data_IF_814476316154
#
_entry.id   IF_814476316154
#
_cell.length_a   1.000
_cell.length_b   1.000
_cell.length_c   1.000
_cell.angle_alpha   90.00
_cell.angle_beta   90.00
_cell.angle_gamma   90.00
#
_symmetry.space_group_name_H-M   'P 1'
#
loop_
_entity.id
_entity.type
_entity.pdbx_description
1 polymer ?
#
# COMPACT_ATOMS: atom_id res chain seq x y z
N UNK A 1 -28.23 56.55 15.91
CA UNK A 1 -27.99 56.98 17.27
C UNK A 1 -26.84 55.66 17.87
N UNK A 2 -25.83 55.56 18.12
CA UNK A 2 -25.60 53.99 18.51
C UNK A 2 -25.64 53.74 20.41
N UNK A 3 -25.95 52.73 20.66
CA UNK A 3 -26.55 52.53 21.99
C UNK A 3 -25.09 52.60 22.63
N UNK A 4 -25.76 52.78 23.50
CA UNK A 4 -24.68 52.83 25.07
C UNK A 4 -23.96 51.18 25.49
N UNK A 5 -24.69 50.04 25.04
CA UNK A 5 -24.22 48.81 24.85
C UNK A 5 -23.63 48.01 24.18
N UNK A 6 -23.79 48.61 22.90
CA UNK A 6 -22.95 48.27 21.67
C UNK A 6 -21.21 48.83 21.50
N UNK A 7 -21.02 50.07 22.28
CA UNK A 7 -19.68 50.70 22.69
C UNK A 7 -19.31 49.96 23.55
N UNK A 8 -19.82 49.55 24.64
CA UNK A 8 -19.09 48.63 25.27
C UNK A 8 -19.02 47.26 24.99
N UNK A 9 -19.47 46.90 23.79
CA UNK A 9 -19.25 45.54 23.02
C UNK A 9 -17.88 45.46 23.04
N UNK A 10 -17.68 46.64 22.07
CA UNK A 10 -16.24 47.13 21.24
C UNK A 10 -15.28 46.95 21.85
N UNK A 11 -15.42 47.75 23.28
CA UNK A 11 -14.24 48.13 23.88
C UNK A 11 -13.88 46.55 24.46
N UNK A 12 -14.19 45.84 24.61
CA UNK A 12 -13.65 44.29 25.49
C UNK A 12 -13.32 43.71 24.17
N UNK A 13 -12.96 43.91 23.05
CA UNK A 13 -12.50 43.03 21.83
C UNK A 13 -11.25 43.75 21.57
N UNK A 14 -10.85 44.36 22.40
CA UNK A 14 -8.83 44.65 22.14
C UNK A 14 -7.85 44.11 22.70
N UNK A 15 -8.37 42.75 22.85
CA UNK A 15 -6.95 41.70 23.45
C UNK A 15 -6.59 41.50 21.93
N UNK A 16 -5.34 42.51 21.33
CA UNK A 16 -4.46 41.74 20.63
C UNK A 16 -3.62 40.59 21.15
N UNK A 17 -4.10 39.51 20.16
CA UNK A 17 -3.45 38.28 20.24
C UNK A 17 -1.61 38.45 20.75
N UNK A 18 -1.27 38.07 21.69
CA UNK A 18 0.45 38.49 22.55
C UNK A 18 1.07 37.03 21.64
N UNK A 19 2.15 37.78 20.87
CA UNK A 19 2.65 36.52 19.81
C UNK A 19 3.27 35.64 21.08
N UNK A 20 3.05 34.26 21.08
CA UNK A 20 3.62 33.41 22.06
C UNK A 20 4.70 32.88 21.15
N UNK A 21 6.13 33.23 21.88
CA UNK A 21 7.59 32.64 22.14
C UNK A 21 6.96 31.23 22.45
N UNK A 22 7.49 30.26 21.52
CA UNK A 22 7.72 29.18 21.17
C UNK A 22 8.74 29.06 22.10
N UNK A 23 9.42 29.04 23.07
CA UNK A 23 10.75 28.50 23.98
C UNK A 23 10.74 26.92 23.19
N UNK A 24 11.68 26.25 22.36
CA UNK A 24 12.42 25.27 22.71
C UNK A 24 12.78 24.56 24.28
N UNK A 25 12.26 23.76 24.31
CA UNK A 25 13.14 22.96 25.34
C UNK A 25 13.92 22.28 25.09
N UNK A 26 15.03 22.80 25.29
CA UNK A 26 16.26 21.13 24.84
C UNK A 26 16.07 20.22 25.58
N UNK A 27 16.74 19.13 25.55
CA UNK A 27 16.02 17.64 26.25
C UNK A 27 17.38 17.17 26.35
N UNK A 28 18.06 17.11 27.36
CA UNK A 28 19.29 16.58 27.95
C UNK A 28 19.73 15.12 27.42
N UNK A 29 20.70 15.56 27.14
CA UNK A 29 21.53 14.13 26.95
C UNK A 29 21.79 13.09 28.07
N UNK A 30 21.51 11.62 27.94
CA UNK A 30 21.22 10.71 28.48
C UNK A 30 22.33 10.18 28.20
N UNK A 31 23.57 10.04 28.30
CA UNK A 31 24.77 8.80 28.09
C UNK A 31 24.67 7.50 28.65
N UNK A 32 24.09 6.88 27.64
CA UNK A 32 24.01 5.16 27.88
C UNK A 32 25.68 4.68 28.62
N UNK A 33 25.84 4.02 29.71
CA UNK A 33 27.01 3.94 29.77
C UNK A 33 27.07 2.44 29.09
N UNK A 34 28.64 2.12 28.44
CA UNK A 34 29.28 1.21 28.42
C UNK A 34 29.71 0.38 29.22
N UNK A 35 29.57 -1.58 29.39
CA UNK A 35 30.16 -1.83 29.91
C UNK A 35 31.44 -2.70 29.31
N UNK A 36 32.68 -2.51 28.85
CA UNK A 36 33.32 -3.22 28.70
C UNK A 36 34.14 -3.68 30.00
N UNK A 37 34.50 -5.18 30.28
CA UNK A 37 35.63 -6.21 30.51
C UNK A 37 35.00 -6.55 31.84
N UNK A 38 34.93 -7.98 32.19
CA UNK A 38 35.39 -8.74 33.40
C UNK A 38 36.29 -9.58 32.23
N UNK A 39 37.03 -10.16 32.29
CA UNK A 39 38.31 -10.95 32.32
C UNK A 39 37.82 -12.49 32.21
N UNK A 40 38.31 -13.69 31.22
CA UNK A 40 38.57 -14.94 31.13
C UNK A 40 38.54 -16.18 32.71
N UNK A 41 38.17 -16.88 32.61
CA UNK A 41 38.83 -18.44 33.30
C UNK A 41 37.99 -19.29 32.96
N UNK A 42 38.92 -20.20 31.85
CA UNK A 42 39.00 -21.53 32.15
C UNK A 42 37.63 -22.45 32.48
N UNK A 43 37.40 -23.35 31.13
CA UNK A 43 37.36 -24.99 31.58
C UNK A 43 36.61 -25.99 30.56
N UNK A 44 36.50 -26.48 29.83
CA UNK A 44 36.55 -27.82 28.77
C UNK A 44 35.39 -28.33 28.67
N UNK A 45 35.05 -29.27 27.97
CA UNK A 45 34.06 -29.46 26.91
C UNK A 45 33.24 -31.29 27.51
N UNK A 46 31.99 -31.27 27.54
CA UNK A 46 31.36 -32.14 27.90
C UNK A 46 30.39 -32.78 26.33
N UNK A 47 30.91 -33.86 26.07
CA UNK A 47 30.17 -34.37 25.02
C UNK A 47 28.84 -35.20 24.99
N UNK A 48 27.54 -35.37 24.40
CA UNK A 48 26.88 -36.56 24.33
C UNK A 48 25.24 -35.91 24.73
N UNK A 49 24.32 -36.13 23.85
CA UNK A 49 23.85 -37.21 23.45
C UNK A 49 22.98 -37.18 21.73
N UNK A 50 23.05 -37.38 20.36
CA UNK A 50 22.02 -37.68 19.93
C UNK A 50 20.79 -38.36 20.49
N UNK A 51 19.48 -38.03 20.11
CA UNK A 51 18.58 -38.62 20.27
C UNK A 51 17.98 -38.75 18.61
N UNK A 52 17.81 -39.67 17.74
CA UNK A 52 16.76 -39.39 16.87
C UNK A 52 15.52 -40.34 17.05
N UNK A 53 14.53 -39.46 17.08
CA UNK A 53 13.27 -40.27 16.91
C UNK A 53 12.48 -40.04 15.93
N UNK A 54 12.12 -40.83 14.60
CA UNK A 54 11.79 -40.71 13.19
C UNK A 54 10.43 -40.99 13.67
N UNK A 55 9.50 -39.95 12.85
CA UNK A 55 8.32 -40.58 12.34
C UNK A 55 7.12 -39.83 13.24
N UNK A 56 5.95 -39.40 13.24
CA UNK A 56 4.95 -39.37 12.03
C UNK A 56 4.07 -37.97 11.83
N UNK A 57 3.39 -38.12 10.57
CA UNK A 57 2.46 -37.28 10.20
C UNK A 57 1.66 -36.36 10.73
N UNK A 58 2.09 -35.58 10.13
CA UNK A 58 0.19 -34.42 9.86
C UNK A 58 0.62 -34.23 8.77
N UNK A 59 0.40 -34.21 7.40
CA UNK A 59 -0.26 -33.86 5.97
C UNK A 59 -1.08 -32.48 6.40
N UNK A 60 -0.57 -31.35 6.38
CA UNK A 60 -1.50 -30.24 6.23
C UNK A 60 -1.65 -29.33 5.57
N UNK A 61 -3.19 -30.00 4.95
CA UNK A 61 -3.17 -29.90 3.59
C UNK A 61 -2.97 -28.49 2.81
N UNK A 62 -2.47 -27.63 2.18
CA UNK A 62 -1.90 -26.63 1.55
C UNK A 62 -2.92 -26.03 1.02
N UNK A 63 -3.57 -25.19 1.20
CA UNK A 63 -4.42 -24.48 0.54
C UNK A 63 -3.75 -24.51 -0.83
N UNK A 64 -3.75 -24.82 -1.85
CA UNK A 64 -3.04 -24.65 -3.25
C UNK A 64 -3.04 -23.19 -3.65
N UNK A 65 -1.78 -22.40 -3.88
CA UNK A 65 -1.88 -21.33 -4.11
C UNK A 65 -2.22 -21.17 -5.57
N UNK A 66 -2.20 -19.47 -6.12
CA UNK A 66 -2.42 -19.62 -7.10
C UNK A 66 -1.78 -20.16 -8.60
N UNK A 67 -2.05 -20.57 -9.57
CA UNK A 67 -0.91 -20.86 -9.94
C UNK A 67 -0.16 -19.54 -10.17
N UNK A 68 1.43 -19.83 -9.59
CA UNK A 68 2.41 -18.83 -9.85
C UNK A 68 3.16 -18.95 -11.55
N UNK A 69 2.91 -17.77 -11.37
CA UNK A 69 3.35 -17.27 -13.04
C UNK A 69 5.05 -17.55 -12.92
N UNK A 70 5.43 -18.51 -13.57
CA UNK A 70 6.60 -18.95 -13.92
C UNK A 70 7.47 -17.79 -14.18
N UNK A 71 8.83 -17.32 -13.27
CA UNK A 71 10.04 -16.26 -13.61
C UNK A 71 10.62 -16.76 -15.07
N UNK A 72 10.43 -15.86 -15.53
CA UNK A 72 11.88 -15.51 -16.67
C UNK A 72 13.03 -15.90 -16.67
N UNK A 73 13.64 -16.05 -15.62
CA UNK A 73 14.67 -16.47 -15.06
C UNK A 73 15.74 -17.52 -14.06
N UNK A 74 15.45 -18.91 -15.10
CA UNK A 74 15.96 -19.72 -14.21
C UNK A 74 16.84 -19.56 -12.96
N UNK A 75 16.53 -20.68 -12.07
CA UNK A 75 17.50 -21.08 -10.81
C UNK A 75 19.09 -20.95 -11.32
N UNK A 76 20.07 -20.22 -10.79
CA UNK A 76 21.42 -20.43 -10.77
C UNK A 76 21.75 -19.41 -12.00
N UNK A 77 21.15 -18.85 -12.38
CA UNK A 77 21.66 -17.67 -13.78
C UNK A 77 21.99 -16.52 -12.77
N UNK A 78 23.69 -16.01 -13.37
CA UNK A 78 24.21 -15.32 -13.01
C UNK A 78 23.81 -13.84 -13.19
N UNK A 79 23.43 -12.82 -12.58
CA UNK A 79 22.82 -11.16 -12.78
C UNK A 79 23.54 -10.58 -13.01
N UNK A 80 24.02 -10.19 -14.16
CA UNK A 80 25.26 -9.09 -14.43
C UNK A 80 25.21 -7.80 -13.67
N UNK A 81 26.20 -7.58 -13.61
CA UNK A 81 25.91 -6.06 -13.23
C UNK A 81 25.17 -5.05 -12.16
N UNK A 82 24.73 -6.52 -11.05
CA UNK A 82 24.11 -5.74 -9.96
C UNK A 82 25.20 -5.69 -8.76
N UNK A 83 26.79 -6.53 -9.00
CA UNK A 83 27.84 -6.20 -8.14
C UNK A 83 28.17 -4.91 -8.29
N UNK A 84 28.55 -3.83 -7.25
CA UNK A 84 29.09 -2.72 -7.65
C UNK A 84 30.66 -1.97 -6.71
N UNK A 85 30.79 -3.74 -5.65
CA UNK A 85 31.62 -3.69 -4.80
C UNK A 85 33.10 -4.91 -5.29
N UNK A 86 33.94 -4.45 -5.44
CA UNK A 86 35.41 -4.62 -5.99
C UNK A 86 35.49 -6.33 -5.44
N UNK A 87 35.82 -7.15 -5.99
CA UNK A 87 36.25 -8.10 -5.68
C UNK A 87 35.08 -9.42 -4.85
N UNK A 88 33.77 -8.92 -5.01
CA UNK A 88 32.31 -9.75 -5.03
C UNK A 88 32.10 -10.23 -6.61
N UNK A 89 31.45 -11.53 -6.33
CA UNK A 89 30.95 -11.70 -7.09
C UNK A 89 29.22 -11.50 -7.65
N UNK A 90 29.00 -11.47 -9.04
CA UNK A 90 27.52 -11.36 -9.40
C UNK A 90 26.90 -12.09 -8.76
N UNK A 91 25.70 -11.91 -7.63
CA UNK A 91 24.38 -12.57 -6.90
C UNK A 91 23.86 -13.63 -8.05
N UNK A 92 23.81 -14.44 -7.69
CA UNK A 92 23.33 -16.01 -8.55
C UNK A 92 21.72 -15.95 -8.22
N UNK A 93 20.71 -15.67 -9.08
CA UNK A 93 19.41 -16.35 -9.24
C UNK A 93 18.96 -17.13 -8.68
N UNK A 94 18.20 -17.72 -7.00
CA UNK A 94 18.08 -18.47 -6.54
C UNK A 94 16.42 -19.09 -7.20
N UNK A 95 15.75 -20.18 -6.50
CA UNK A 95 14.66 -21.07 -6.96
C UNK A 95 13.91 -20.15 -6.51
N UNK A 96 12.40 -20.05 -7.18
CA UNK A 96 11.31 -19.50 -7.29
C UNK A 96 10.35 -19.60 -5.58
N UNK A 97 10.69 -20.66 -5.47
CA UNK A 97 10.04 -20.75 -3.89
C UNK A 97 10.57 -20.19 -2.79
N UNK A 98 12.34 -19.90 -2.91
CA UNK A 98 13.00 -19.47 -1.88
C UNK A 98 12.49 -17.64 -1.68
N UNK A 99 12.24 -16.86 -2.92
CA UNK A 99 11.64 -16.08 -3.26
C UNK A 99 10.31 -15.91 -2.39
N UNK A 100 10.62 -14.36 -1.69
CA UNK A 100 8.99 -14.23 -0.87
C UNK A 100 7.80 -13.85 -1.72
N UNK A 101 6.72 -14.33 -1.13
CA UNK A 101 5.74 -14.51 -1.72
C UNK A 101 5.12 -12.90 -2.62
N UNK A 102 5.66 -11.82 -1.89
CA UNK A 102 4.95 -10.70 -2.13
C UNK A 102 5.88 -9.72 -3.59
N UNK A 103 6.92 -10.73 -3.95
CA UNK A 103 8.00 -10.20 -5.03
C UNK A 103 6.82 -10.83 -6.40
N UNK A 104 6.24 -11.87 -6.33
CA UNK A 104 4.99 -11.95 -7.56
C UNK A 104 3.91 -11.43 -7.69
N UNK A 105 3.97 -10.37 -6.82
CA UNK A 105 2.57 -9.66 -6.59
C UNK A 105 2.43 -8.30 -7.18
N UNK A 106 3.89 -7.88 -7.00
CA UNK A 106 4.52 -6.40 -7.60
C UNK A 106 4.01 -5.74 -8.79
N UNK A 107 3.94 -6.84 -9.90
CA UNK A 107 3.61 -6.34 -11.40
C UNK A 107 1.90 -6.04 -11.54
N UNK A 108 1.44 -7.12 -10.47
CA UNK A 108 -0.45 -6.25 -10.43
C UNK A 108 -0.65 -4.67 -10.07
N UNK A 109 -0.02 -4.19 -9.62
CA UNK A 109 -0.11 -3.00 -9.24
C UNK A 109 0.38 -2.10 -10.37
N UNK A 110 1.62 -2.08 -10.65
CA UNK A 110 1.77 -2.02 -12.49
C UNK A 110 0.83 -1.78 -13.02
N UNK A 111 0.15 -3.45 -13.65
CA UNK A 111 -0.89 -2.84 -14.28
C UNK A 111 -2.15 -2.17 -14.30
N UNK A 112 -2.50 -2.42 -12.74
CA UNK A 112 -3.42 -1.57 -12.33
C UNK A 112 -3.49 0.02 -12.89
N UNK A 113 -2.59 0.18 -12.84
CA UNK A 113 -2.18 1.85 -12.62
C UNK A 113 -2.16 1.96 -14.09
N UNK A 114 -2.01 1.31 -15.10
CA UNK A 114 -1.60 1.57 -16.29
C UNK A 114 -2.56 1.27 -17.62
N UNK A 115 -3.64 1.46 -16.56
CA UNK A 115 -4.99 1.69 -17.42
C UNK A 115 -5.83 0.05 -17.65
N UNK A 116 -5.80 -0.73 -17.12
CA UNK A 116 -6.26 -1.62 -17.00
C UNK A 116 -7.67 -2.24 -16.45
N UNK A 117 -7.82 -1.07 -15.60
CA UNK A 117 -9.00 -1.62 -14.17
C UNK A 117 -10.02 -0.92 -14.03
N UNK A 118 -10.52 -0.15 -14.91
CA UNK A 118 -11.79 0.44 -15.37
C UNK A 118 -11.69 1.46 -17.10
N UNK A 119 -10.65 1.96 -17.33
CA UNK A 119 -11.22 2.51 -18.33
C UNK A 119 -10.29 2.21 -19.72
N UNK A 120 -9.39 1.36 -19.27
CA UNK A 120 -8.15 0.39 -20.32
C UNK A 120 -9.15 -0.08 -21.27
N UNK A 121 -10.27 -0.86 -21.07
CA UNK A 121 -11.07 -1.83 -22.12
C UNK A 121 -11.80 -0.59 -23.01
N UNK A 122 -12.49 0.34 -22.30
CA UNK A 122 -12.82 1.21 -23.17
C UNK A 122 -11.86 2.08 -24.23
N UNK A 123 -10.99 2.63 -23.40
CA UNK A 123 -10.14 3.15 -24.40
C UNK A 123 -9.58 2.36 -25.47
N UNK A 124 -9.41 0.94 -25.42
CA UNK A 124 -9.10 0.02 -26.48
C UNK A 124 -10.24 -0.64 -27.53
N UNK A 125 -11.61 -0.43 -26.43
CA UNK A 125 -12.54 -0.21 -27.81
C UNK A 125 -12.39 0.44 -28.79
N UNK A 126 -11.99 2.18 -28.82
CA UNK A 126 -11.60 2.83 -30.25
C UNK A 126 -10.47 2.50 -30.74
N UNK A 127 -9.41 1.81 -30.54
CA UNK A 127 -8.67 1.68 -31.44
C UNK A 127 -8.78 0.17 -32.29
N UNK A 128 -9.86 -0.32 -32.00
CA UNK A 128 -10.38 -1.66 -32.38
C UNK A 128 -11.42 -1.06 -33.80
N UNK A 129 -11.20 -2.04 -34.74
CA UNK A 129 -12.42 -2.34 -35.75
C UNK A 129 -13.72 -1.52 -35.75
N UNK A 130 -14.63 -1.27 -36.53
CA UNK A 130 -15.63 -0.87 -36.72
C UNK A 130 -16.68 -2.22 -36.22
N UNK A 131 -16.23 -3.14 -36.47
CA UNK A 131 -17.29 -4.68 -36.49
C UNK A 131 -17.01 -5.09 -34.69
N UNK A 132 -15.80 -4.61 -34.61
CA UNK A 132 -15.09 -4.88 -33.47
C UNK A 132 -15.92 -4.02 -31.77
N UNK A 133 -16.10 -2.79 -32.37
CA UNK A 133 -17.11 -1.83 -31.35
C UNK A 133 -18.21 -2.64 -31.80
N UNK A 134 -18.79 -2.61 -32.60
CA UNK A 134 -20.33 -3.23 -32.56
C UNK A 134 -20.30 -4.48 -31.61
N UNK A 135 -19.44 -5.64 -32.41
CA UNK A 135 -19.63 -6.30 -31.37
C UNK A 135 -19.62 -6.71 -29.57
N UNK A 136 -18.43 -5.48 -29.37
CA UNK A 136 -18.54 -5.12 -27.92
C UNK A 136 -19.84 -4.26 -27.47
N UNK A 137 -20.18 -3.80 -28.01
CA UNK A 137 -21.32 -2.66 -27.62
C UNK A 137 -22.86 -3.38 -27.74
N UNK A 138 -22.83 -4.79 -28.63
CA UNK A 138 -24.13 -5.12 -28.47
C UNK A 138 -23.96 -6.55 -27.16
N UNK A 139 -22.63 -6.97 -26.86
CA UNK A 139 -22.34 -8.06 -25.55
C UNK A 139 -22.63 -6.98 -24.15
N UNK A 140 -21.88 -5.41 -24.19
CA UNK A 140 -22.70 -4.49 -23.22
C UNK A 140 -23.78 -4.53 -22.91
N UNK A 141 -24.77 -4.20 -24.11
CA UNK A 141 -26.25 -4.43 -23.67
C UNK A 141 -26.51 -5.51 -23.51
N UNK A 142 -25.93 -6.78 -23.81
CA UNK A 142 -26.74 -7.99 -23.28
C UNK A 142 -26.46 -8.48 -21.90
N UNK A 143 -25.36 -7.64 -21.94
CA UNK A 143 -25.21 -7.96 -20.32
C UNK A 143 -25.77 -6.75 -19.31
N UNK A 144 -26.03 -5.58 -19.78
CA UNK A 144 -26.89 -4.84 -18.96
C UNK A 144 -27.93 -5.05 -18.88
N UNK A 145 -28.68 -6.10 -19.76
CA UNK A 145 -30.40 -6.95 -19.77
C UNK A 145 -30.65 -7.55 -18.69
N UNK A 146 -29.23 -8.45 -18.57
CA UNK A 146 -29.09 -9.34 -17.75
C UNK A 146 -28.74 -9.46 -16.47
N UNK A 147 -27.83 -8.68 -16.34
CA UNK A 147 -27.66 -7.79 -15.25
C UNK A 147 -27.89 -6.46 -14.64
N UNK A 148 -29.19 -5.96 -14.46
CA UNK A 148 -29.59 -4.17 -14.48
C UNK A 148 -29.10 -3.86 -13.00
N UNK A 149 -28.88 -4.39 -11.98
CA UNK A 149 -28.34 -4.03 -10.54
C UNK A 149 -26.99 -3.79 -10.78
N UNK A 150 -25.90 -4.81 -11.67
CA UNK A 150 -24.16 -4.19 -12.53
C UNK A 150 -24.29 -2.44 -12.65
N UNK A 151 -25.39 -2.24 -13.56
CA UNK A 151 -25.80 -0.89 -14.35
C UNK A 151 -25.37 0.03 -13.02
N UNK A 152 -26.08 0.25 -12.11
CA UNK A 152 -26.14 1.09 -11.10
C UNK A 152 -24.76 1.81 -10.77
N UNK A 153 -24.30 2.94 -11.33
CA UNK A 153 -23.21 3.69 -10.67
C UNK A 153 -22.60 3.29 -9.50
N UNK A 154 -21.26 2.68 -9.44
CA UNK A 154 -20.75 2.66 -8.78
C UNK A 154 -20.33 3.56 -7.75
N UNK A 155 -20.63 4.41 -7.07
CA UNK A 155 -20.52 5.51 -5.88
C UNK A 155 -18.91 5.29 -5.33
N UNK A 156 -17.79 6.07 -6.10
CA UNK A 156 -16.66 5.52 -5.52
C UNK A 156 -16.11 6.06 -3.88
N UNK A 157 -15.73 4.95 -3.48
CA UNK A 157 -15.21 5.00 -1.79
C UNK A 157 -15.67 6.38 -1.18
N UNK A 158 -14.78 7.45 -2.00
CA UNK A 158 -14.72 8.87 -1.46
C UNK A 158 -15.84 9.39 -1.06
N UNK A 159 -17.08 8.93 -1.82
CA UNK A 159 -18.09 10.00 -1.89
C UNK A 159 -19.29 8.89 -1.56
N UNK A 160 -18.94 8.02 -0.83
CA UNK A 160 -19.46 7.02 0.52
C UNK A 160 -19.65 7.61 1.56
N UNK A 161 -21.23 7.59 2.44
CA UNK A 161 -21.12 7.91 3.69
C UNK A 161 -21.33 6.84 4.64
N UNK A 162 -20.97 5.69 4.02
CA UNK A 162 -21.60 4.15 5.10
C UNK A 162 -20.11 4.25 6.03
N UNK A 163 -20.31 3.98 7.18
CA UNK A 163 -19.05 4.33 7.80
C UNK A 163 -18.15 3.10 7.96
N UNK A 164 -17.17 3.22 7.62
CA UNK A 164 -15.64 2.43 7.90
C UNK A 164 -15.70 1.18 8.58
N UNK A 165 -15.57 -0.29 8.88
CA UNK A 165 -15.35 -0.92 10.17
C UNK A 165 -14.52 -0.49 11.02
N UNK A 166 -14.94 -0.53 12.38
CA UNK A 166 -14.04 0.08 13.34
C UNK A 166 -13.63 -1.00 13.97
N UNK A 167 -13.39 -2.33 13.88
CA UNK A 167 -13.33 -3.61 14.29
C UNK A 167 -13.84 -4.26 15.55
N UNK A 168 -14.14 -5.29 15.71
CA UNK A 168 -14.81 -5.63 16.71
C UNK A 168 -14.10 -6.16 18.18
N UNK A 169 -12.47 -5.06 17.78
CA UNK A 169 -12.02 -5.73 18.84
C UNK A 169 -10.99 -6.71 19.12
N UNK A 170 -11.27 -7.95 17.85
CA UNK A 170 -10.27 -8.75 17.56
C UNK A 170 -9.17 -8.29 16.36
N UNK A 171 -8.34 -8.67 16.63
CA UNK A 171 -6.95 -8.97 15.61
C UNK A 171 -7.25 -8.69 14.15
N UNK A 172 -8.22 -9.77 13.61
CA UNK A 172 -8.68 -9.50 12.18
C UNK A 172 -9.49 -8.62 11.74
N UNK A 173 -10.29 -8.21 12.55
CA UNK A 173 -11.23 -7.20 12.78
C UNK A 173 -10.32 -5.39 12.43
N UNK A 174 -9.29 -5.46 13.56
CA UNK A 174 -8.43 -4.31 13.55
C UNK A 174 -7.67 -4.22 12.00
N UNK A 175 -7.25 -5.35 11.24
CA UNK A 175 -6.64 -5.46 10.30
C UNK A 175 -7.65 -5.01 9.21
N UNK A 176 -8.77 -5.25 9.20
CA UNK A 176 -9.82 -5.22 7.96
C UNK A 176 -9.58 -3.23 7.79
N UNK A 177 -10.25 -3.23 9.42
CA UNK A 177 -10.36 -1.75 9.74
C UNK A 177 -9.34 -0.82 9.20
N UNK A 178 -8.21 -1.11 9.31
CA UNK A 178 -7.07 -0.55 9.01
C UNK A 178 -6.57 -0.75 7.52
N UNK A 179 -7.46 -1.69 6.59
CA UNK A 179 -7.30 -1.69 5.22
C UNK A 179 -8.63 -0.42 5.06
N UNK A 180 -9.37 -0.82 5.16
CA UNK A 180 -10.78 0.20 4.79
C UNK A 180 -10.31 1.23 4.67
N UNK A 181 -9.23 1.89 6.04
CA UNK A 181 -9.00 3.17 5.78
C UNK A 181 -7.94 3.60 4.84
N UNK A 182 -7.27 2.77 4.80
CA UNK A 182 -5.67 2.88 3.96
C UNK A 182 -6.90 2.86 2.76
N UNK A 183 -7.53 2.12 2.06
CA UNK A 183 -8.41 2.02 0.91
C UNK A 183 -8.75 3.21 0.56
N UNK A 184 -10.02 4.00 1.83
CA UNK A 184 -10.26 5.28 1.29
C UNK A 184 -8.58 6.46 1.41
N UNK A 185 -7.78 6.33 1.84
CA UNK A 185 -6.95 7.21 1.85
C UNK A 185 -6.41 7.41 0.62
N UNK A 186 -6.13 5.93 -0.38
CA UNK A 186 -5.24 5.69 -1.46
C UNK A 186 -6.62 6.49 -2.82
N UNK A 187 -8.19 6.16 -2.31
CA UNK A 187 -8.75 6.74 -3.03
C UNK A 187 -9.10 8.35 -3.58
N UNK A 188 -8.83 8.95 -2.37
CA UNK A 188 -8.93 9.96 -1.89
C UNK A 188 -7.54 11.13 -2.85
N UNK A 189 -6.52 10.56 -3.02
CA UNK A 189 -5.05 10.51 -3.22
C UNK A 189 -5.07 10.48 -4.30
N UNK A 190 -5.89 9.42 -5.11
CA UNK A 190 -5.65 9.14 -6.54
C UNK A 190 -6.93 10.43 -7.36
N UNK A 191 -7.84 10.53 -6.58
CA UNK A 191 -8.89 12.09 -6.55
C UNK A 191 -7.96 13.11 -6.81
N UNK A 192 -7.23 13.40 -5.84
CA UNK A 192 -6.66 14.90 -5.46
C UNK A 192 -5.38 14.26 -6.70
N UNK A 193 -4.61 13.53 -6.96
CA UNK A 193 -3.74 13.53 -8.29
C UNK A 193 -4.27 14.26 -9.55
N UNK A 194 -5.70 13.39 -9.89
CA UNK A 194 -6.34 13.62 -11.11
C UNK A 194 -7.04 15.23 -11.24
N UNK A 195 -7.44 15.65 -9.99
CA UNK A 195 -7.74 16.81 -10.04
C UNK A 195 -6.30 18.10 -10.53
N UNK A 196 -5.27 17.75 -9.32
CA UNK A 196 -4.08 18.82 -9.86
C UNK A 196 -3.49 18.27 -11.44
N UNK A 197 -3.49 17.35 -12.18
CA UNK A 197 -3.30 17.02 -13.08
C UNK A 197 -4.48 17.87 -13.96
N UNK A 198 -5.44 18.03 -13.95
CA UNK A 198 -6.48 18.85 -14.81
C UNK A 198 -6.31 20.15 -14.76
N UNK A 199 -5.89 20.81 -13.26
CA UNK A 199 -5.82 21.79 -12.96
C UNK A 199 -4.52 22.52 -13.44
N UNK A 200 -3.66 21.56 -13.64
CA UNK A 200 -2.23 21.59 -14.41
C UNK A 200 -2.73 22.01 -15.97
N UNK A 201 -3.23 21.05 -16.32
CA UNK A 201 -3.53 20.97 -18.11
C UNK A 201 -4.01 22.57 -18.34
N UNK A 202 -5.24 22.56 -17.55
CA UNK A 202 -6.07 23.52 -17.99
C UNK A 202 -5.26 25.19 -17.82
N UNK A 203 -4.08 25.28 -16.76
CA UNK A 203 -3.47 26.36 -16.48
C UNK A 203 -2.77 26.63 -17.76
N UNK A 204 -1.84 25.21 -18.26
CA UNK A 204 -0.85 25.49 -19.40
C UNK A 204 -1.97 25.91 -20.29
N UNK A 205 -2.93 25.44 -20.88
CA UNK A 205 -3.62 26.04 -21.98
C UNK A 205 -4.51 27.26 -21.58
N UNK A 206 -4.40 27.95 -20.64
CA UNK A 206 -5.10 29.48 -21.04
C UNK A 206 -3.77 30.25 -20.76
#
# INVERSE_FOLDING_TARGET
MICTNCLRRLARSSRFPSKRSYSTPASSQTSIPRPDDITAATSQPMHAKSVSTTSASAISAAKAAPPRIPSSVPAGTLLKGLNYIKGKQDPVALEDEEYPEWLWSVLEKAQKSDGATAGGDESDLFSKSKKQRQRAAKSLRKRALLHPEDMIAKVPLYEQTVDLPRGDGSVRGALEAGEAREGLTKAMRGERRRVIKEKNFLKAMG
#
